data_IF_452754780647
#
_entry.id   IF_452754780647
#
_cell.length_a   1.000
_cell.length_b   1.000
_cell.length_c   1.000
_cell.angle_alpha   90.00
_cell.angle_beta   90.00
_cell.angle_gamma   90.00
#
_symmetry.space_group_name_H-M   'P 1'
#
loop_
_entity.id
_entity.type
_entity.pdbx_description
1 polymer ?
#
# COMPACT_ATOMS: atom_id res chain seq x y z
N UNK A 1 -21.38 19.92 64.93
CA UNK A 1 -20.12 19.79 65.51
C UNK A 1 -19.57 19.54 64.36
N UNK A 2 -18.59 20.87 64.15
CA UNK A 2 -17.37 20.34 62.93
C UNK A 2 -17.82 20.07 61.30
N UNK A 3 -17.57 20.61 60.94
CA UNK A 3 -17.19 22.10 59.76
C UNK A 3 -16.47 21.12 58.83
N UNK A 4 -16.20 22.13 57.34
CA UNK A 4 -15.53 21.45 56.26
C UNK A 4 -14.56 21.51 56.31
N UNK A 5 -13.56 21.07 55.31
CA UNK A 5 -12.24 21.44 55.22
C UNK A 5 -12.37 21.51 53.61
N UNK A 6 -12.41 22.87 53.19
CA UNK A 6 -12.17 22.93 51.51
C UNK A 6 -10.61 23.12 51.69
N UNK A 7 -9.76 22.13 50.29
CA UNK A 7 -8.53 22.69 49.72
C UNK A 7 -8.76 23.08 48.62
N UNK A 8 -8.39 24.05 48.10
CA UNK A 8 -8.05 24.29 46.61
C UNK A 8 -6.86 24.09 46.37
N UNK A 9 -6.14 23.32 45.02
CA UNK A 9 -5.26 23.06 45.01
C UNK A 9 -4.91 24.00 43.42
N UNK A 10 -3.94 25.17 43.24
CA UNK A 10 -4.10 25.50 41.79
C UNK A 10 -3.52 25.00 40.93
N UNK A 11 -3.98 25.78 40.01
CA UNK A 11 -3.93 25.65 38.54
C UNK A 11 -2.26 25.94 38.61
N UNK A 12 -1.44 25.17 38.04
CA UNK A 12 0.03 25.69 37.79
C UNK A 12 0.33 24.83 36.37
N UNK A 13 0.79 25.79 35.41
CA UNK A 13 0.73 25.98 34.01
C UNK A 13 1.54 24.57 33.29
N UNK A 14 0.97 24.35 32.22
CA UNK A 14 1.79 23.27 31.33
C UNK A 14 2.82 24.30 30.76
N UNK A 15 4.07 23.86 30.29
CA UNK A 15 4.95 24.79 29.48
C UNK A 15 5.00 23.85 28.01
N UNK A 16 4.49 25.26 27.09
CA UNK A 16 4.37 24.77 25.39
C UNK A 16 6.27 24.91 25.31
N UNK A 17 6.60 23.46 25.04
CA UNK A 17 7.46 23.00 24.86
C UNK A 17 7.54 22.93 23.14
N UNK A 18 7.54 23.96 22.62
CA UNK A 18 8.46 24.14 21.04
C UNK A 18 9.36 23.82 20.32
N UNK A 19 9.48 22.38 20.34
CA UNK A 19 10.42 21.93 19.73
C UNK A 19 10.27 21.99 18.21
N UNK A 20 10.73 22.94 17.92
CA UNK A 20 11.30 22.67 16.40
C UNK A 20 12.09 22.18 15.96
N UNK A 21 11.53 21.06 15.14
CA UNK A 21 12.13 20.00 14.27
C UNK A 21 12.84 20.77 13.10
N UNK A 22 13.99 20.61 13.72
CA UNK A 22 15.42 20.63 12.25
C UNK A 22 14.82 20.07 11.54
N UNK A 23 14.74 20.38 10.50
CA UNK A 23 14.59 19.42 9.08
C UNK A 23 15.59 18.74 8.73
N UNK A 24 15.40 17.87 9.55
CA UNK A 24 17.19 16.49 9.12
C UNK A 24 17.34 16.41 7.50
N UNK A 25 18.23 16.70 6.86
CA UNK A 25 18.62 16.95 5.38
C UNK A 25 17.67 16.00 5.22
N UNK A 26 16.95 15.17 4.36
CA UNK A 26 16.50 14.21 4.22
C UNK A 26 17.39 12.73 3.15
N UNK A 27 17.76 12.01 3.91
CA UNK A 27 19.05 11.07 3.06
C UNK A 27 18.56 10.51 1.73
N UNK A 28 19.08 11.20 1.02
CA UNK A 28 18.59 10.86 -0.54
C UNK A 28 18.75 8.98 -0.88
N UNK A 29 17.34 9.24 -1.42
CA UNK A 29 17.17 7.47 -1.14
C UNK A 29 17.77 6.82 -2.16
N UNK A 30 18.47 5.62 -1.94
CA UNK A 30 19.17 4.76 -2.95
C UNK A 30 17.96 4.82 -4.20
N UNK A 31 16.87 5.17 -4.19
CA UNK A 31 15.97 4.70 -5.14
C UNK A 31 15.39 6.28 -5.83
N UNK A 32 16.02 7.37 -5.39
CA UNK A 32 15.48 8.79 -5.88
C UNK A 32 15.82 8.24 -7.94
N UNK A 33 16.76 7.82 -8.13
CA UNK A 33 17.08 7.90 -9.81
C UNK A 33 15.27 6.53 -10.35
N UNK A 34 15.09 5.81 -9.52
CA UNK A 34 13.90 5.52 -9.97
C UNK A 34 12.86 6.03 -9.86
N UNK A 35 12.30 6.74 -9.13
CA UNK A 35 11.49 7.67 -8.80
C UNK A 35 11.18 8.51 -9.88
N UNK A 36 12.91 9.59 -10.32
CA UNK A 36 12.90 10.74 -11.58
C UNK A 36 12.46 9.88 -12.83
N UNK A 37 13.04 8.48 -13.18
CA UNK A 37 12.92 7.77 -14.25
C UNK A 37 11.06 7.63 -14.81
N UNK A 38 10.55 7.07 -13.34
CA UNK A 38 9.36 6.97 -13.48
C UNK A 38 8.39 8.09 -13.68
N UNK A 39 8.72 9.11 -13.30
CA UNK A 39 8.35 10.50 -13.11
C UNK A 39 8.56 11.14 -14.80
N UNK A 40 9.55 11.49 -14.93
CA UNK A 40 9.76 11.23 -16.22
C UNK A 40 9.33 10.56 -17.60
N UNK A 41 9.35 9.24 -17.57
CA UNK A 41 8.63 8.47 -18.83
C UNK A 41 6.92 8.45 -18.40
N UNK A 42 6.63 8.69 -17.34
CA UNK A 42 5.04 8.16 -16.84
C UNK A 42 4.45 9.95 -15.95
N UNK A 43 4.55 10.99 -16.44
CA UNK A 43 3.86 12.22 -15.92
C UNK A 43 2.05 11.47 -14.96
N UNK A 44 2.44 12.09 -13.96
CA UNK A 44 1.39 11.48 -13.17
C UNK A 44 1.11 10.39 -12.79
N UNK A 45 1.75 9.43 -13.00
CA UNK A 45 1.16 8.13 -12.95
C UNK A 45 2.09 7.62 -11.07
N UNK A 46 2.87 8.49 -10.95
CA UNK A 46 3.31 8.73 -9.39
C UNK A 46 2.68 9.86 -8.66
N UNK A 47 1.79 9.62 -7.67
CA UNK A 47 0.98 10.49 -7.18
C UNK A 47 1.49 11.23 -5.85
N UNK A 48 2.27 10.07 -4.80
CA UNK A 48 2.95 10.45 -3.71
C UNK A 48 3.97 9.46 -3.31
N UNK A 49 5.10 10.02 -3.54
CA UNK A 49 6.37 9.31 -2.59
C UNK A 49 6.96 9.23 -1.24
N UNK A 50 6.88 8.43 -0.65
CA UNK A 50 7.42 8.21 0.99
C UNK A 50 8.40 7.31 1.32
N UNK A 51 9.17 7.83 1.99
CA UNK A 51 10.75 7.46 2.55
C UNK A 51 10.37 7.22 4.08
N UNK A 52 10.35 5.42 4.14
CA UNK A 52 9.67 5.46 5.85
C UNK A 52 11.50 4.27 6.12
N UNK A 53 12.30 4.58 7.17
CA UNK A 53 13.49 3.73 7.39
C UNK A 53 13.86 2.74 6.43
N UNK A 54 14.32 3.77 5.68
CA UNK A 54 15.22 3.39 4.00
C UNK A 54 14.13 2.40 2.76
N UNK A 55 12.98 2.29 3.04
CA UNK A 55 12.25 1.58 2.12
C UNK A 55 11.35 2.64 1.50
N UNK A 56 11.10 3.06 0.25
CA UNK A 56 10.61 3.75 -0.49
C UNK A 56 9.12 3.12 -0.91
N UNK A 57 8.44 3.93 -0.88
CA UNK A 57 6.54 3.73 -1.27
C UNK A 57 6.17 4.67 -2.49
N UNK A 58 5.36 4.35 -3.80
CA UNK A 58 5.48 4.91 -4.56
C UNK A 58 3.53 4.86 -4.38
N UNK A 59 2.42 6.24 -4.24
CA UNK A 59 1.53 5.99 -4.37
C UNK A 59 1.49 6.16 -6.13
N UNK A 60 0.66 5.17 -6.86
CA UNK A 60 0.56 5.66 -7.62
C UNK A 60 -0.91 5.01 -8.56
N UNK A 61 -1.15 5.49 -9.47
CA UNK A 61 -2.35 6.02 -10.32
C UNK A 61 -2.85 4.43 -10.21
N UNK A 62 -3.88 3.61 -10.11
CA UNK A 62 -4.08 2.65 -10.65
C UNK A 62 -4.61 1.61 -11.90
N UNK A 63 -4.59 2.69 -12.56
CA UNK A 63 -4.33 2.66 -14.40
C UNK A 63 -3.85 2.24 -14.73
N UNK A 64 -2.41 2.68 -14.03
CA UNK A 64 -0.99 2.65 -14.75
C UNK A 64 0.08 1.81 -14.33
N UNK A 65 -0.55 1.00 -13.22
CA UNK A 65 0.11 0.22 -12.50
C UNK A 65 1.28 -0.95 -13.25
N UNK A 66 0.25 -1.49 -13.93
CA UNK A 66 0.58 -2.26 -15.15
C UNK A 66 2.26 -1.71 -16.31
N UNK A 67 1.57 -0.80 -16.78
CA UNK A 67 2.70 -0.11 -17.51
C UNK A 67 4.23 0.38 -16.36
N UNK A 68 3.80 0.90 -15.17
CA UNK A 68 4.74 1.21 -14.43
C UNK A 68 5.93 -0.08 -13.88
N UNK A 69 5.06 -1.44 -13.80
CA UNK A 69 5.27 -2.42 -13.60
C UNK A 69 6.50 -3.40 -14.83
N UNK A 70 5.73 -3.29 -15.99
CA UNK A 70 6.39 -3.57 -17.40
C UNK A 70 7.71 -3.11 -17.26
N UNK A 71 7.50 -1.45 -17.45
CA UNK A 71 8.51 -0.60 -17.44
C UNK A 71 9.91 -1.08 -16.35
N UNK A 72 9.12 -0.62 -14.96
CA UNK A 72 10.57 -1.30 -13.91
C UNK A 72 11.41 -2.56 -14.19
N UNK A 73 10.66 -3.32 -14.58
CA UNK A 73 11.18 -5.05 -15.14
C UNK A 73 11.69 -4.99 -16.14
N UNK A 74 11.54 -4.11 -17.22
CA UNK A 74 12.51 -4.29 -18.92
C UNK A 74 13.17 -3.17 -19.15
N UNK A 75 13.12 -2.13 -17.69
CA UNK A 75 14.08 -1.16 -18.27
C UNK A 75 15.58 -1.13 -17.38
N UNK A 76 16.83 -1.37 -18.57
CA UNK A 76 17.96 -1.33 -18.11
C UNK A 76 18.91 -0.92 -17.03
N UNK A 77 19.07 -0.96 -15.67
CA UNK A 77 19.89 -0.79 -14.28
C UNK A 77 18.43 -0.72 -13.42
N UNK A 78 17.34 -0.87 -13.96
CA UNK A 78 16.08 -0.71 -13.16
C UNK A 78 15.63 -2.12 -12.48
N UNK A 79 15.49 -3.01 -13.29
CA UNK A 79 15.75 -4.71 -13.55
C UNK A 79 14.91 -5.20 -12.25
N UNK A 80 13.42 -4.46 -11.57
CA UNK A 80 12.91 -4.80 -10.94
C UNK A 80 11.92 -6.59 -11.15
N UNK A 81 12.97 -7.31 -11.68
CA UNK A 81 12.07 -8.60 -12.15
C UNK A 81 11.48 -9.37 -11.10
N UNK A 82 11.76 -9.38 -9.91
CA UNK A 82 10.74 -10.34 -9.21
C UNK A 82 9.99 -9.81 -8.30
N UNK A 83 8.52 -10.05 -8.84
CA UNK A 83 7.25 -9.95 -7.73
C UNK A 83 7.45 -10.70 -6.43
N UNK A 84 7.66 -10.04 -5.29
CA UNK A 84 7.85 -10.66 -3.90
C UNK A 84 6.59 -10.70 -3.18
N UNK A 85 5.55 -10.22 -3.17
CA UNK A 85 4.32 -10.10 -2.69
C UNK A 85 3.47 -9.20 -3.26
N UNK A 86 1.82 -9.86 -3.37
CA UNK A 86 1.12 -8.74 -3.63
C UNK A 86 0.38 -8.69 -2.76
N UNK A 87 -0.24 -8.07 -2.26
CA UNK A 87 -1.47 -7.59 -1.15
C UNK A 87 -2.91 -7.12 -1.31
N UNK A 88 -4.39 -7.25 -0.68
CA UNK A 88 -4.62 -5.97 -0.98
C UNK A 88 -5.21 -5.75 0.91
N UNK A 89 -5.44 -4.34 1.41
CA UNK A 89 -5.93 -3.89 2.53
C UNK A 89 -7.29 -3.22 2.31
N UNK A 90 -8.42 -4.01 3.01
CA UNK A 90 -9.78 -2.76 3.24
C UNK A 90 -9.75 -1.78 4.53
N UNK A 91 -10.32 -0.87 3.75
CA UNK A 91 -10.25 0.66 4.63
C UNK A 91 -11.40 1.16 4.77
N UNK A 92 -12.04 1.33 6.10
CA UNK A 92 -13.69 1.99 6.44
C UNK A 92 -13.68 2.97 6.65
N UNK A 93 -12.63 3.86 7.29
CA UNK A 93 -12.42 5.04 7.80
C UNK A 93 -11.33 6.26 6.38
N UNK A 94 -11.60 5.75 5.19
CA UNK A 94 -11.04 6.58 4.27
C UNK A 94 -11.68 7.06 3.14
N UNK A 95 -10.88 8.22 2.36
CA UNK A 95 -11.51 8.27 1.27
C UNK A 95 -11.28 7.15 -0.10
N UNK A 96 -10.59 6.19 0.94
CA UNK A 96 -11.00 4.86 -0.73
C UNK A 96 -11.21 3.69 0.24
N UNK A 97 -11.56 2.93 -0.86
CA UNK A 97 -12.03 1.36 0.31
C UNK A 97 -11.01 0.48 0.07
N UNK A 98 -10.33 -0.02 -0.97
CA UNK A 98 -9.06 -0.85 -0.80
C UNK A 98 -8.00 -0.19 -1.32
N UNK A 99 -6.75 -0.59 -0.98
CA UNK A 99 -5.20 -0.72 -1.36
C UNK A 99 -4.63 -1.68 -1.30
N UNK A 100 -4.07 -1.86 -2.93
CA UNK A 100 -3.40 -3.02 -3.40
C UNK A 100 -1.97 -2.85 -3.32
N UNK A 101 -1.03 -3.53 -2.48
CA UNK A 101 0.24 -3.13 -2.13
C UNK A 101 0.88 -3.93 -3.02
N UNK A 102 1.92 -3.58 -3.75
CA UNK A 102 3.18 -4.34 -4.45
C UNK A 102 4.74 -4.23 -4.00
N UNK A 103 4.97 -5.70 -3.78
CA UNK A 103 6.56 -5.51 -3.62
C UNK A 103 7.40 -6.07 -4.16
N UNK A 104 8.08 -4.76 -5.02
CA UNK A 104 9.36 -5.47 -6.03
C UNK A 104 10.45 -5.55 -5.50
N UNK A 105 11.62 -6.34 -6.29
CA UNK A 105 12.72 -6.59 -5.76
C UNK A 105 13.44 -6.39 -7.10
N UNK A 106 14.80 -5.60 -7.14
CA UNK A 106 15.46 -5.81 -8.33
C UNK A 106 16.79 -6.41 -7.61
N UNK A 107 17.34 -7.69 -8.10
CA UNK A 107 18.78 -7.77 -7.88
C UNK A 107 20.15 -7.14 -8.26
N UNK A 108 20.13 -6.67 -9.19
CA UNK A 108 20.96 -5.55 -10.05
C UNK A 108 20.76 -4.75 -9.17
N UNK A 109 20.24 -3.72 -8.19
CA UNK A 109 20.26 -3.13 -7.39
C UNK A 109 20.28 -3.38 -6.12
N UNK A 110 19.87 -4.32 -6.13
CA UNK A 110 19.45 -4.64 -4.32
C UNK A 110 18.67 -4.41 -3.40
N UNK A 111 17.77 -4.21 -4.22
CA UNK A 111 17.13 -2.85 -3.74
C UNK A 111 15.23 -3.39 -3.72
N UNK A 112 14.77 -2.60 -2.93
CA UNK A 112 13.43 -2.82 -2.55
C UNK A 112 12.59 -1.90 -2.72
N UNK A 113 11.35 -2.10 -3.86
CA UNK A 113 10.32 -0.94 -4.36
C UNK A 113 8.77 -0.99 -3.90
N UNK A 114 7.91 -0.50 -2.85
CA UNK A 114 6.98 -1.00 -2.84
C UNK A 114 5.79 0.27 -3.85
N UNK A 115 5.27 -0.55 -4.53
CA UNK A 115 4.21 0.21 -4.96
C UNK A 115 2.71 0.63 -4.42
N UNK A 116 1.86 1.05 -3.97
CA UNK A 116 0.45 1.50 -3.49
C UNK A 116 -0.30 2.07 -4.42
N UNK A 117 -1.45 1.41 -5.13
CA UNK A 117 -3.07 1.71 -5.57
C UNK A 117 -4.01 1.65 -4.74
N UNK A 118 -4.63 2.78 -4.82
CA UNK A 118 -6.09 2.99 -3.82
C UNK A 118 -7.04 3.04 -4.75
N UNK A 119 -7.76 2.13 -4.59
CA UNK A 119 -9.31 1.88 -5.14
C UNK A 119 -10.41 2.20 -4.38
N UNK A 120 -11.53 2.71 -4.90
CA UNK A 120 -12.44 2.89 -4.41
C UNK A 120 -13.50 1.82 -4.47
N UNK A 121 -14.74 1.99 -4.33
CA UNK A 121 -15.57 1.11 -3.41
C UNK A 121 -15.91 -0.40 -4.77
N UNK A 122 -15.72 0.19 -6.02
CA UNK A 122 -15.88 -0.99 -6.59
C UNK A 122 -14.72 -2.15 -7.04
N UNK A 123 -13.56 -1.66 -6.00
CA UNK A 123 -12.55 -2.57 -5.98
C UNK A 123 -11.90 -3.20 -7.25
N UNK A 124 -11.53 -2.36 -8.04
CA UNK A 124 -11.14 -2.92 -9.44
C UNK A 124 -9.93 -2.53 -10.04
N UNK A 125 -8.85 -3.57 -10.40
CA UNK A 125 -8.03 -3.19 -11.34
C UNK A 125 -7.26 -3.92 -11.80
N UNK A 126 -6.33 -3.35 -13.21
CA UNK A 126 -5.74 -4.62 -14.35
C UNK A 126 -5.05 -5.38 -13.09
N UNK A 127 -5.01 -6.56 -14.08
CA UNK A 127 -3.87 -7.73 -13.01
C UNK A 127 -2.90 -7.56 -13.60
N UNK A 128 -1.86 -7.82 -13.13
CA UNK A 128 -0.31 -7.55 -12.99
C UNK A 128 0.15 -9.10 -13.77
N UNK A 129 -0.53 -10.35 -13.81
CA UNK A 129 -0.29 -11.76 -14.56
C UNK A 129 0.71 -11.59 -15.93
N UNK A 130 0.53 -10.61 -16.91
CA UNK A 130 0.75 -10.47 -17.95
C UNK A 130 2.36 -9.77 -17.92
N UNK A 131 2.89 -8.97 -17.01
CA UNK A 131 4.04 -8.70 -16.34
C UNK A 131 4.66 -9.64 -15.36
N UNK A 132 4.14 -10.30 -14.39
CA UNK A 132 4.57 -11.14 -13.62
C UNK A 132 3.73 -12.53 -13.34
N UNK A 133 4.14 -13.47 -13.90
CA UNK A 133 3.33 -14.36 -13.93
C UNK A 133 2.68 -14.55 -12.41
N UNK A 134 4.20 -14.87 -11.43
CA UNK A 134 3.41 -14.97 -9.82
C UNK A 134 2.41 -14.49 -9.53
N UNK A 135 2.11 -12.70 -10.07
CA UNK A 135 0.89 -12.54 -9.18
C UNK A 135 -0.30 -13.37 -9.45
N UNK A 136 -0.47 -14.06 -10.31
CA UNK A 136 -1.69 -15.45 -10.33
C UNK A 136 -2.00 -15.22 -8.74
N UNK A 137 -1.09 -16.13 -8.24
CA UNK A 137 -1.71 -16.57 -6.73
C UNK A 137 -2.55 -15.51 -5.91
N UNK A 138 -1.13 -14.57 -5.81
CA UNK A 138 -1.55 -13.77 -5.09
C UNK A 138 -2.98 -12.41 -5.36
N UNK A 139 -3.15 -12.72 -6.68
CA UNK A 139 -4.39 -11.74 -7.02
C UNK A 139 -5.45 -12.81 -6.97
N UNK A 140 -5.61 -14.00 -6.60
CA UNK A 140 -6.14 -14.77 -6.24
C UNK A 140 -6.80 -14.86 -5.02
N UNK A 141 -6.02 -14.36 -4.05
CA UNK A 141 -5.97 -14.53 -2.43
C UNK A 141 -6.47 -13.12 -2.25
N UNK A 142 -5.51 -12.22 -3.06
CA UNK A 142 -6.22 -10.59 -2.17
C UNK A 142 -7.90 -10.89 -2.86
N UNK A 143 -8.11 -11.69 -4.02
CA UNK A 143 -9.72 -11.56 -4.42
C UNK A 143 -10.69 -12.36 -3.33
N UNK A 144 -10.15 -13.62 -3.09
CA UNK A 144 -10.75 -14.20 -2.44
C UNK A 144 -11.19 -14.14 -1.06
N UNK A 145 -9.93 -13.22 -0.36
CA UNK A 145 -9.70 -13.34 1.24
C UNK A 145 -10.74 -11.33 1.16
N UNK A 146 -10.00 -10.74 0.87
CA UNK A 146 -10.78 -9.17 0.30
C UNK A 146 -11.42 -8.77 -0.44
N UNK A 147 -11.57 -9.17 -1.79
CA UNK A 147 -12.81 -8.95 -2.52
C UNK A 147 -12.19 -7.94 -3.72
N UNK A 148 -10.92 -8.05 -3.57
CA UNK A 148 -10.47 -7.16 -5.15
C UNK A 148 -10.29 -7.72 -6.28
N UNK A 149 -10.93 -7.11 -7.28
CA UNK A 149 -11.19 -8.14 -8.35
C UNK A 149 -9.74 -7.72 -9.33
N UNK A 150 -9.41 -8.48 -9.84
CA UNK A 150 -8.29 -8.03 -10.77
C UNK A 150 -8.54 -8.44 -12.20
N UNK A 151 -9.08 -7.22 -13.31
CA UNK A 151 -9.36 -7.55 -14.36
C UNK A 151 -8.27 -8.09 -15.52
N UNK A 152 -8.75 -8.93 -16.68
CA UNK A 152 -7.90 -9.60 -17.50
C UNK A 152 -7.59 -10.46 -16.75
N UNK A 153 -7.65 -11.26 -15.17
CA UNK A 153 -6.67 -12.52 -14.40
C UNK A 153 -7.13 -13.43 -15.39
N UNK A 154 -6.32 -14.51 -16.02
CA UNK A 154 -6.78 -15.43 -16.67
C UNK A 154 -7.38 -16.52 -15.69
N UNK A 155 -7.22 -16.26 -14.92
CA UNK A 155 -8.23 -17.77 -14.30
C UNK A 155 -8.81 -17.41 -12.58
N UNK A 156 -9.70 -16.00 -12.20
CA UNK A 156 -9.77 -15.49 -10.79
C UNK A 156 -10.89 -16.44 -10.10
N UNK A 157 -10.40 -17.33 -9.58
CA UNK A 157 -10.99 -18.24 -8.63
C UNK A 157 -10.80 -18.19 -7.55
N UNK A 158 -11.84 -18.54 -6.19
CA UNK A 158 -11.47 -18.77 -4.75
C UNK A 158 -10.12 -19.31 -4.82
N UNK A 159 -9.44 -19.63 -3.59
CA UNK A 159 -8.25 -20.12 -3.38
C UNK A 159 -7.94 -21.12 -1.87
N UNK A 160 -8.30 -20.10 -0.99
CA UNK A 160 -8.39 -20.52 0.24
C UNK A 160 -9.97 -20.97 0.63
N UNK A 161 -10.67 -20.08 0.55
CA UNK A 161 -12.28 -19.94 0.74
C UNK A 161 -12.71 -21.33 -0.01
N UNK A 162 -13.39 -21.98 0.29
CA UNK A 162 -14.63 -22.40 -0.51
C UNK A 162 -15.07 -22.37 -1.70
N UNK A 163 -15.69 -22.66 -2.96
CA UNK A 163 -16.12 -21.66 -3.94
C UNK A 163 -17.28 -21.13 -3.43
N UNK A 164 -18.42 -21.94 -2.55
CA UNK A 164 -19.64 -21.34 -2.22
C UNK A 164 -19.92 -20.43 -0.95
N UNK A 165 -18.62 -19.87 -0.47
CA UNK A 165 -18.54 -19.57 0.71
C UNK A 165 -18.85 -17.24 0.18
N UNK A 166 -19.55 -16.53 0.59
CA UNK A 166 -20.29 -15.53 0.05
C UNK A 166 -19.29 -14.35 0.62
N UNK A 167 -18.70 -14.50 0.94
CA UNK A 167 -18.04 -13.61 1.75
C UNK A 167 -16.44 -13.62 2.09
N UNK A 168 -15.98 -12.48 2.21
CA UNK A 168 -14.41 -12.40 2.13
C UNK A 168 -13.88 -11.75 3.85
N UNK A 169 -13.13 -13.02 4.08
CA UNK A 169 -12.96 -12.98 5.60
C UNK A 169 -12.38 -11.67 5.90
N UNK A 170 -11.20 -11.43 5.52
CA UNK A 170 -10.11 -10.06 5.46
C UNK A 170 -10.81 -8.78 5.44
N UNK A 171 -12.09 -8.52 4.78
CA UNK A 171 -12.29 -7.66 4.82
C UNK A 171 -12.93 -7.21 6.45
N UNK A 172 -13.01 -5.57 6.94
CA UNK A 172 -12.77 -4.69 8.09
C UNK A 172 -14.11 -4.82 8.61
N UNK A 173 -15.17 -5.05 7.51
CA UNK A 173 -16.64 -4.78 8.06
C UNK A 173 -17.43 -6.55 8.27
N UNK A 174 -16.15 -7.74 7.76
CA UNK A 174 -16.53 -8.84 8.35
C UNK A 174 -16.74 -8.93 9.53
N UNK A 175 -17.88 -10.22 10.36
CA UNK A 175 -18.46 -10.49 11.81
C UNK A 175 -17.31 -11.09 12.01
N UNK A 176 -16.68 -10.78 13.58
CA UNK A 176 -15.67 -11.73 14.14
C UNK A 176 -16.27 -12.94 14.38
N UNK A 177 -17.57 -13.01 14.48
CA UNK A 177 -17.91 -14.62 14.92
C UNK A 177 -17.99 -15.67 13.27
N UNK A 178 -18.07 -14.98 12.64
CA UNK A 178 -18.01 -15.85 11.23
C UNK A 178 -19.26 -15.63 10.41
N UNK A 179 -19.92 -15.95 9.86
CA UNK A 179 -21.59 -16.61 9.41
C UNK A 179 -21.49 -18.22 9.91
#
# INVERSE_FOLDING_TARGET
>A
MTGPNTEKRGADGAPASGGGAAAAATPISPLAPVVAALTEHFPGAVLETVEYRGETTLLVAPDRVVELCRFLKAEPGLEFALLVDLCAIHWMDREYVYEVVYLLHSFVRNARLRLKARLGEAGRISTLTSVHPGADWHEREAFDLVGVVFEGHPDLRRILMPEDYDANPLRKDFPMKGY
#
